data_IF_843312729189
#
_entry.id   IF_843312729189
#
_cell.length_a   1.000
_cell.length_b   1.000
_cell.length_c   1.000
_cell.angle_alpha   90.00
_cell.angle_beta   90.00
_cell.angle_gamma   90.00
#
_symmetry.space_group_name_H-M   'P 1'
#
loop_
_entity.id
_entity.type
_entity.pdbx_description
1 polymer ?
#
# COMPACT_ATOMS: atom_id res chain seq x y z
N UNK A 1 5.04 6.96 44.65
CA UNK A 1 5.16 5.70 43.54
C UNK A 1 4.14 5.24 42.78
N UNK A 2 2.67 4.86 43.18
CA UNK A 2 1.50 4.57 42.94
C UNK A 2 1.29 5.40 41.78
N UNK A 3 0.48 6.63 42.20
CA UNK A 3 0.66 8.06 40.86
C UNK A 3 1.54 7.58 39.83
N UNK A 4 2.70 7.69 40.14
CA UNK A 4 3.65 7.28 39.10
C UNK A 4 3.85 6.57 38.28
N UNK A 5 3.52 5.28 38.51
CA UNK A 5 3.03 4.01 37.91
C UNK A 5 1.72 3.99 36.86
N UNK A 6 0.95 4.89 37.54
CA UNK A 6 -0.66 4.79 37.09
C UNK A 6 -0.30 5.93 35.74
N UNK A 7 0.26 6.92 35.67
CA UNK A 7 0.63 8.03 35.16
C UNK A 7 1.51 7.37 34.02
N UNK A 8 2.36 6.61 33.94
CA UNK A 8 3.18 5.79 32.97
C UNK A 8 2.50 4.76 32.21
N UNK A 9 1.43 4.00 32.80
CA UNK A 9 0.82 3.05 32.27
C UNK A 9 -0.56 3.51 31.19
N UNK A 10 -1.40 4.85 31.91
CA UNK A 10 -1.67 5.60 31.34
C UNK A 10 -1.06 6.52 29.84
N UNK A 11 -0.07 7.21 29.91
CA UNK A 11 0.66 7.38 28.17
C UNK A 11 0.87 6.14 27.76
N UNK A 12 1.41 5.02 28.37
CA UNK A 12 1.62 3.64 26.97
C UNK A 12 0.21 3.44 26.52
N UNK A 13 -0.76 3.57 27.42
CA UNK A 13 -2.05 3.05 26.81
C UNK A 13 -2.78 4.49 25.43
N UNK A 14 -2.25 5.48 25.83
CA UNK A 14 -2.49 6.64 25.16
C UNK A 14 -1.63 7.07 23.68
N UNK A 15 -0.21 6.51 23.96
CA UNK A 15 0.60 6.76 22.95
C UNK A 15 0.60 5.55 22.01
N UNK A 16 -0.51 5.21 20.93
CA UNK A 16 -1.02 4.23 19.93
C UNK A 16 -0.59 5.15 18.77
N UNK A 17 0.63 4.48 17.97
CA UNK A 17 0.78 5.40 16.61
C UNK A 17 -0.19 5.35 15.90
N UNK A 18 -0.91 6.48 15.51
CA UNK A 18 -2.00 6.66 14.31
C UNK A 18 -1.25 5.86 12.81
N UNK A 19 -2.35 4.64 13.22
CA UNK A 19 -1.58 4.07 11.78
C UNK A 19 -2.94 4.40 10.30
N UNK A 20 -2.00 5.43 9.30
CA UNK A 20 -3.06 6.22 8.39
C UNK A 20 -3.30 4.67 7.65
N UNK A 21 -4.85 4.54 7.41
CA UNK A 21 -5.23 3.64 6.33
C UNK A 21 -4.12 3.59 4.75
N UNK A 22 -3.11 3.20 4.57
CA UNK A 22 -2.64 2.47 3.54
C UNK A 22 -3.07 1.43 3.08
N UNK A 23 -4.13 1.69 2.43
CA UNK A 23 -5.09 -0.04 1.61
C UNK A 23 -5.06 0.79 -0.01
N UNK A 24 -4.93 -0.58 -0.77
CA UNK A 24 -5.55 0.10 -1.82
C UNK A 24 -6.36 -0.30 -2.12
N UNK A 25 -6.90 0.31 -3.21
CA UNK A 25 -8.66 0.11 -4.11
C UNK A 25 -8.81 -1.16 -3.46
N UNK A 26 -10.05 -0.88 -3.18
CA UNK A 26 -11.30 -2.13 -2.97
C UNK A 26 -11.26 -3.67 -3.83
N UNK A 27 -11.09 -3.41 -4.82
CA UNK A 27 -10.84 -4.11 -6.28
C UNK A 27 -9.44 -4.81 -6.31
N UNK A 28 -9.05 -4.34 -4.79
CA UNK A 28 -7.17 -5.36 -4.91
C UNK A 28 -7.39 -5.94 -3.56
N UNK A 29 -6.43 -7.20 -3.44
CA UNK A 29 -5.92 -7.96 -2.38
C UNK A 29 -4.23 -7.23 -2.25
N UNK A 30 -4.33 -7.17 -0.64
CA UNK A 30 -2.91 -7.20 -0.95
C UNK A 30 -2.54 -7.59 0.88
N UNK A 31 -2.26 -9.27 1.00
CA UNK A 31 -2.56 -10.14 2.23
C UNK A 31 -0.85 -9.73 3.16
N UNK A 32 0.10 -9.39 2.40
CA UNK A 32 1.57 -9.15 2.98
C UNK A 32 1.70 -7.80 3.24
N UNK A 33 0.96 -6.93 3.02
CA UNK A 33 0.73 -5.45 3.81
C UNK A 33 1.76 -4.73 2.63
N UNK A 34 2.44 -5.29 1.90
CA UNK A 34 3.56 -4.55 0.95
C UNK A 34 3.10 -3.32 0.17
N UNK A 35 1.96 -2.87 0.16
CA UNK A 35 1.17 -2.15 -0.62
C UNK A 35 0.98 -2.26 -2.32
N UNK A 36 1.29 -3.86 -2.70
CA UNK A 36 1.12 -4.49 -4.02
C UNK A 36 -0.06 -5.20 -3.71
N UNK A 37 -0.56 -5.37 -5.36
CA UNK A 37 -1.87 -5.96 -5.38
C UNK A 37 -0.79 -7.65 -5.30
N UNK A 38 -1.40 -8.60 -4.92
CA UNK A 38 -1.71 -9.66 -5.00
C UNK A 38 -2.32 -10.59 -6.04
N UNK A 39 -0.94 -11.64 -6.83
CA UNK A 39 -1.56 -12.43 -7.96
C UNK A 39 -2.62 -13.02 -7.80
N UNK A 40 -3.67 -13.05 -8.48
CA UNK A 40 -5.09 -14.36 -8.17
C UNK A 40 -4.25 -15.90 -8.04
N UNK A 41 -4.67 -16.30 -7.30
CA UNK A 41 -4.10 -17.63 -6.66
C UNK A 41 -4.98 -18.50 -7.88
N UNK A 42 -5.75 -18.11 -7.77
CA UNK A 42 -6.81 -19.47 -9.17
C UNK A 42 -6.45 -19.19 -10.38
N UNK A 43 -6.06 -19.72 -11.36
CA UNK A 43 -5.08 -19.34 -12.48
C UNK A 43 -6.35 -19.13 -13.66
N UNK A 44 -7.81 -19.47 -13.54
CA UNK A 44 -8.15 -19.06 -14.27
C UNK A 44 -9.00 -17.67 -14.09
N UNK A 45 -8.73 -16.78 -12.81
CA UNK A 45 -8.49 -15.15 -12.68
C UNK A 45 -7.50 -14.16 -12.92
N UNK A 46 -6.01 -15.04 -13.55
CA UNK A 46 -5.19 -14.38 -14.28
C UNK A 46 -5.62 -13.98 -15.74
N UNK A 47 -5.44 -12.95 -16.08
CA UNK A 47 -5.65 -12.93 -17.60
C UNK A 47 -4.16 -12.38 -18.49
N UNK A 48 -4.19 -13.21 -19.24
CA UNK A 48 -3.31 -13.28 -20.30
C UNK A 48 -3.41 -12.02 -21.62
N UNK A 49 -3.06 -10.49 -21.37
CA UNK A 49 -2.83 -9.66 -22.34
C UNK A 49 -1.97 -10.07 -23.78
N UNK A 50 -2.95 -9.25 -24.79
CA UNK A 50 -2.23 -9.23 -25.99
C UNK A 50 -1.03 -8.70 -26.00
N UNK A 51 -0.19 -8.74 -26.92
CA UNK A 51 1.47 -7.84 -26.97
C UNK A 51 1.00 -6.32 -26.73
N UNK A 52 1.59 -6.11 -25.46
CA UNK A 52 1.48 -4.52 -25.43
C UNK A 52 2.51 -3.59 -26.70
N UNK A 53 1.65 -2.88 -26.70
CA UNK A 53 2.15 -1.72 -28.16
C UNK A 53 2.33 -0.99 -27.18
N UNK A 54 3.93 -0.22 -27.42
CA UNK A 54 4.01 0.70 -27.13
C UNK A 54 4.73 1.91 -28.05
N UNK A 55 4.06 3.25 -28.25
CA UNK A 55 4.48 4.34 -28.67
C UNK A 55 4.65 4.99 -28.13
N UNK A 56 6.22 5.66 -29.04
CA UNK A 56 6.99 6.71 -28.20
C UNK A 56 6.53 7.83 -28.96
N UNK A 57 5.93 9.01 -29.06
CA UNK A 57 5.46 10.11 -29.47
C UNK A 57 6.97 10.64 -29.63
N UNK A 58 7.56 11.13 -30.71
CA UNK A 58 9.17 12.13 -30.03
C UNK A 58 8.34 13.35 -29.94
N UNK A 59 8.98 14.09 -28.97
CA UNK A 59 9.22 15.41 -28.66
C UNK A 59 10.33 16.08 -29.27
N UNK A 60 9.70 17.03 -30.17
CA UNK A 60 10.83 17.42 -31.39
C UNK A 60 11.36 18.95 -30.44
N UNK A 61 11.41 19.54 -29.68
CA UNK A 61 12.24 20.39 -28.95
C UNK A 61 12.57 19.69 -27.26
N UNK A 62 13.98 19.39 -27.14
CA UNK A 62 14.54 19.21 -25.82
C UNK A 62 15.18 20.20 -25.27
N UNK A 63 14.52 21.49 -25.39
CA UNK A 63 14.72 22.64 -24.89
C UNK A 63 14.24 22.53 -23.39
N UNK A 64 15.07 22.08 -22.40
CA UNK A 64 15.16 22.38 -21.11
C UNK A 64 16.73 23.05 -21.06
#
# INVERSE_FOLDING_TARGET
>A
MKRIVLSLVLTFVLCVPGHAAFQLDSRYEDNDGDLIADIPKDPASQVDPSTLIFAYTPVEDPAV
#
